data_IF_460484000906
#
_entry.id   IF_460484000906
#
_cell.length_a   1.000
_cell.length_b   1.000
_cell.length_c   1.000
_cell.angle_alpha   90.00
_cell.angle_beta   90.00
_cell.angle_gamma   90.00
#
_symmetry.space_group_name_H-M   'P 1'
#
loop_
_entity.id
_entity.type
_entity.pdbx_description
1 polymer ?
#
# COMPACT_ATOMS: atom_id res chain seq x y z
N UNK A 1 -14.05 11.26 28.49
CA UNK A 1 -14.35 10.36 27.34
C UNK A 1 -12.96 10.62 26.58
N UNK A 2 -12.75 9.15 26.14
CA UNK A 2 -10.91 8.93 25.45
C UNK A 2 -11.23 8.91 23.94
N UNK A 3 -12.41 9.83 23.14
CA UNK A 3 -11.83 9.94 21.88
C UNK A 3 -11.19 11.66 21.65
N UNK A 4 -9.90 11.18 20.88
CA UNK A 4 -9.51 12.83 20.27
C UNK A 4 -9.30 12.64 18.89
N UNK A 5 -10.07 13.59 18.03
CA UNK A 5 -8.95 13.85 16.84
C UNK A 5 -7.96 14.21 16.34
N UNK A 6 -6.92 13.78 16.34
CA UNK A 6 -5.29 13.86 16.51
C UNK A 6 -4.81 14.54 15.24
N UNK A 7 -5.38 14.32 14.18
CA UNK A 7 -5.19 14.76 12.67
C UNK A 7 -6.44 15.19 12.06
N UNK A 8 -5.92 16.10 11.48
CA UNK A 8 -7.06 16.53 10.55
C UNK A 8 -6.29 16.66 9.51
N UNK A 9 -6.28 16.51 8.17
CA UNK A 9 -6.08 16.37 6.70
C UNK A 9 -6.83 16.89 5.41
N UNK A 10 -7.83 18.13 4.97
CA UNK A 10 -8.11 18.77 3.76
C UNK A 10 -7.88 19.23 2.64
N UNK A 11 -7.90 19.08 1.51
CA UNK A 11 -7.50 19.32 0.35
C UNK A 11 -8.39 20.68 -0.21
N UNK A 12 -7.88 21.38 -0.94
CA UNK A 12 -8.11 22.48 -1.18
C UNK A 12 -8.46 22.53 -2.87
N UNK A 13 -9.98 22.88 -3.05
CA UNK A 13 -10.43 22.85 -4.73
C UNK A 13 -9.50 23.67 -5.21
N UNK A 14 -8.56 24.67 -5.20
CA UNK A 14 -7.77 25.14 -5.75
C UNK A 14 -6.33 25.22 -5.72
N UNK A 15 -6.00 23.98 -5.41
CA UNK A 15 -4.81 23.48 -4.79
C UNK A 15 -4.28 24.07 -3.36
N UNK A 16 -3.47 22.98 -3.12
CA UNK A 16 -2.89 23.11 -1.65
C UNK A 16 -3.57 22.34 -0.58
N UNK A 17 -3.27 22.19 0.36
CA UNK A 17 -3.88 21.10 1.29
C UNK A 17 -3.38 21.60 3.21
N UNK A 18 -4.61 20.99 3.75
CA UNK A 18 -4.56 21.97 5.57
C UNK A 18 -4.10 20.32 5.73
N UNK A 19 -3.26 20.33 6.70
CA UNK A 19 -2.99 18.93 7.41
C UNK A 19 -2.36 19.21 8.48
N UNK A 20 -2.47 19.31 9.90
CA UNK A 20 -2.87 19.71 11.38
C UNK A 20 -2.86 18.87 11.98
N UNK A 21 -1.94 18.35 13.31
CA UNK A 21 -1.95 17.91 14.17
C UNK A 21 -2.58 18.77 15.59
N UNK A 22 -3.04 17.83 16.85
CA UNK A 22 -3.55 18.58 18.14
C UNK A 22 -2.70 17.79 19.11
N UNK A 23 -2.10 18.02 20.21
CA UNK A 23 -1.43 17.35 21.21
C UNK A 23 -2.79 16.50 21.69
N UNK A 24 -2.96 15.03 22.49
CA UNK A 24 -3.83 15.09 23.21
C UNK A 24 -4.05 15.75 24.56
N UNK A 25 -5.25 15.58 24.98
CA UNK A 25 -6.09 16.23 26.28
C UNK A 25 -5.07 15.35 27.30
N UNK A 26 -4.92 16.50 28.67
CA UNK A 26 -4.37 15.09 29.48
C UNK A 26 -4.95 14.66 30.43
N UNK A 27 -6.04 14.10 30.78
CA UNK A 27 -6.57 13.04 30.96
C UNK A 27 -6.36 11.97 30.01
N UNK A 28 -6.40 11.98 28.82
CA UNK A 28 -6.27 11.06 27.99
C UNK A 28 -4.52 10.65 27.66
N UNK A 29 -3.60 11.50 27.66
CA UNK A 29 -2.28 11.28 28.21
C UNK A 29 -1.68 10.52 29.31
N UNK A 30 -2.24 11.25 30.17
CA UNK A 30 -2.27 10.45 31.40
C UNK A 30 -2.90 8.64 31.12
N UNK A 31 -3.63 8.38 30.67
CA UNK A 31 -4.11 7.06 30.82
C UNK A 31 -3.42 5.96 29.49
N UNK A 32 -2.65 6.70 28.62
CA UNK A 32 -1.98 6.04 28.39
C UNK A 32 -0.79 5.64 28.41
N UNK A 33 -0.10 6.77 29.09
CA UNK A 33 1.02 6.62 30.18
C UNK A 33 1.02 5.39 31.38
N UNK A 34 0.07 5.34 31.96
CA UNK A 34 -0.46 4.36 33.05
C UNK A 34 -0.47 3.14 32.61
N UNK A 35 -1.03 3.19 30.91
CA UNK A 35 -1.16 1.58 30.38
C UNK A 35 0.11 1.32 29.69
N UNK A 36 1.80 1.87 29.89
CA UNK A 36 2.67 1.88 29.09
C UNK A 36 2.48 2.15 27.34
N UNK A 37 1.69 2.76 26.96
CA UNK A 37 1.45 3.03 25.37
C UNK A 37 2.81 4.66 25.03
N UNK A 38 3.26 4.21 23.90
CA UNK A 38 4.40 5.07 23.15
C UNK A 38 3.37 5.81 22.63
N UNK A 39 3.04 7.07 22.44
CA UNK A 39 2.49 7.92 20.88
C UNK A 39 2.69 7.60 19.76
N UNK A 40 4.09 7.86 19.72
CA UNK A 40 4.79 7.17 18.54
C UNK A 40 4.63 6.34 17.17
N UNK A 41 3.89 5.20 18.14
CA UNK A 41 3.15 4.12 17.52
C UNK A 41 1.91 4.38 16.83
N UNK A 42 1.37 5.21 17.23
CA UNK A 42 -0.06 5.84 16.71
C UNK A 42 0.25 6.47 15.73
N UNK A 43 1.63 6.81 15.57
CA UNK A 43 1.83 8.09 14.23
C UNK A 43 1.88 7.40 13.07
N UNK A 44 0.95 6.35 12.52
CA UNK A 44 0.82 6.25 11.42
C UNK A 44 0.53 7.08 9.89
N UNK A 45 1.65 6.55 8.74
CA UNK A 45 1.37 7.28 7.59
C UNK A 45 -0.49 7.27 7.43
N UNK A 46 -1.09 8.31 6.47
CA UNK A 46 -1.96 8.30 5.83
C UNK A 46 -2.27 7.15 4.49
N UNK A 47 -2.67 6.73 4.00
CA UNK A 47 -3.36 5.63 3.03
C UNK A 47 -2.23 6.57 1.76
N UNK A 48 -2.82 7.57 1.31
CA UNK A 48 -1.60 7.97 0.14
C UNK A 48 -0.33 8.54 0.47
N UNK A 49 0.29 8.83 1.62
CA UNK A 49 1.12 8.73 2.45
C UNK A 49 2.05 7.58 2.08
N UNK A 50 1.41 5.98 2.36
CA UNK A 50 2.44 4.84 2.11
C UNK A 50 2.90 5.00 0.59
N UNK A 51 3.85 4.73 0.92
CA UNK A 51 4.54 4.24 -0.46
C UNK A 51 4.46 3.32 -0.73
N UNK A 52 3.59 2.95 -1.73
CA UNK A 52 2.86 1.80 -2.89
C UNK A 52 3.92 1.60 -3.63
N UNK A 53 5.01 2.03 -4.35
CA UNK A 53 6.01 1.87 -5.16
C UNK A 53 6.47 0.38 -5.20
N UNK A 54 6.78 -0.25 -6.23
CA UNK A 54 6.90 -2.02 -5.87
C UNK A 54 8.00 -1.76 -5.48
N UNK A 55 7.94 -2.85 -4.81
CA UNK A 55 9.92 -3.48 -4.17
C UNK A 55 10.17 -4.24 -5.02
N UNK A 56 11.89 -4.12 -5.02
CA UNK A 56 13.13 -4.93 -6.43
C UNK A 56 11.95 -6.32 -6.51
N UNK A 57 11.75 -6.54 -5.21
CA UNK A 57 11.46 -8.02 -5.28
C UNK A 57 10.05 -8.32 -5.93
N UNK A 58 8.76 -7.25 -5.74
CA UNK A 58 7.51 -7.23 -6.43
C UNK A 58 7.97 -7.27 -7.94
N UNK A 59 8.59 -6.59 -8.52
CA UNK A 59 8.99 -6.33 -9.98
C UNK A 59 9.84 -7.84 -10.58
N UNK A 60 10.70 -8.30 -9.24
CA UNK A 60 11.40 -9.65 -9.86
C UNK A 60 9.99 -10.67 -9.80
N UNK A 61 9.21 -10.59 -9.02
CA UNK A 61 8.25 -12.01 -9.24
C UNK A 61 7.30 -11.03 -10.63
N UNK A 62 6.87 -9.99 -10.45
CA UNK A 62 6.17 -9.48 -12.12
C UNK A 62 6.66 -10.20 -13.16
N UNK A 63 7.99 -9.59 -13.77
CA UNK A 63 8.73 -10.02 -14.47
C UNK A 63 9.01 -11.85 -14.62
N UNK A 64 8.85 -12.19 -13.95
CA UNK A 64 9.05 -14.00 -13.46
C UNK A 64 7.62 -13.98 -14.19
N UNK A 65 6.59 -13.42 -13.75
CA UNK A 65 5.25 -14.20 -14.12
C UNK A 65 4.84 -13.66 -15.40
N UNK A 66 5.24 -12.54 -16.09
CA UNK A 66 4.97 -12.01 -17.54
C UNK A 66 5.98 -13.04 -18.24
N UNK A 67 7.35 -13.35 -17.79
CA UNK A 67 7.93 -14.52 -18.92
C UNK A 67 7.14 -15.61 -18.64
N UNK A 68 7.01 -15.84 -17.78
CA UNK A 68 6.07 -17.58 -17.96
C UNK A 68 4.67 -17.14 -18.98
N UNK A 69 4.11 -16.10 -18.72
CA UNK A 69 3.03 -15.55 -19.31
C UNK A 69 3.09 -16.00 -20.67
N UNK A 70 4.19 -15.44 -21.67
CA UNK A 70 4.88 -15.00 -22.56
C UNK A 70 5.07 -16.61 -23.19
N UNK A 71 5.47 -17.38 -22.63
CA UNK A 71 5.80 -19.04 -22.65
C UNK A 71 4.56 -19.90 -23.22
N UNK A 72 3.70 -19.59 -22.13
CA UNK A 72 2.43 -20.13 -22.51
C UNK A 72 1.67 -19.92 -24.03
N UNK A 73 1.86 -18.49 -24.02
CA UNK A 73 0.92 -17.84 -25.19
C UNK A 73 1.92 -19.03 -26.07
N UNK A 74 2.90 -18.16 -26.78
CA UNK A 74 3.81 -19.34 -27.28
C UNK A 74 3.78 -20.73 -27.69
N UNK A 75 3.25 -21.40 -26.59
CA UNK A 75 2.99 -22.67 -26.92
C UNK A 75 1.74 -22.97 -27.60
N UNK A 76 0.44 -21.93 -27.54
CA UNK A 76 -0.55 -22.45 -29.01
C UNK A 76 -0.10 -22.57 -30.10
N UNK A 77 0.92 -21.84 -30.53
CA UNK A 77 1.62 -21.26 -31.48
C UNK A 77 2.17 -22.95 -32.02
N UNK A 78 2.62 -23.66 -30.80
CA UNK A 78 3.47 -24.36 -31.43
C UNK A 78 2.81 -25.57 -31.81
N UNK A 79 1.44 -25.89 -30.74
CA UNK A 79 0.73 -26.95 -31.15
C UNK A 79 -0.21 -26.93 -32.82
N UNK A 80 -0.26 -26.09 -33.10
CA UNK A 80 -0.79 -26.14 -35.00
C UNK A 80 0.24 -26.30 -35.55
N UNK A 81 1.36 -26.05 -35.15
CA UNK A 81 2.53 -26.44 -36.31
C UNK A 81 3.03 -28.37 -36.09
N UNK A 82 2.70 -29.07 -34.72
CA UNK A 82 2.46 -30.47 -34.58
C UNK A 82 1.30 -31.30 -35.15
N UNK A 83 -0.08 -30.54 -35.53
CA UNK A 83 -1.23 -31.51 -35.86
C UNK A 83 -0.85 -31.41 -37.38
N UNK A 84 -0.30 -31.15 -38.22
CA UNK A 84 -0.32 -31.17 -39.45
C UNK A 84 0.13 -32.43 -40.08
N UNK A 85 0.21 -33.73 -39.95
CA UNK A 85 0.43 -34.45 -40.95
C UNK A 85 0.72 -36.26 -40.04
N UNK A 86 -0.89 -36.56 -40.49
CA UNK A 86 -1.56 -38.14 -41.11
C UNK A 86 -2.57 -37.52 -42.38
N UNK A 87 -1.64 -37.84 -43.19
CA UNK A 87 -3.15 -38.78 -44.24
C UNK A 87 -2.28 -39.73 -44.61
#
# INVERSE_FOLDING_TARGET
MHLHARRIRVDHPDGGRVDVMAEPPTHFAASLADMGFDLSLGDMLLDDEIDRTPTREDEKKFARQHAKQVRKDRKGERRSRGGSRDE
#
